data_IF_870293490921
#
_entry.id   IF_870293490921
#
_cell.length_a   1.000
_cell.length_b   1.000
_cell.length_c   1.000
_cell.angle_alpha   90.00
_cell.angle_beta   90.00
_cell.angle_gamma   90.00
#
_symmetry.space_group_name_H-M   'P 1'
#
loop_
_entity.id
_entity.type
_entity.pdbx_description
1 polymer ?
#
# COMPACT_ATOMS: atom_id res chain seq x y z
N UNK A 1 1.65 6.51 6.16
CA UNK A 1 0.76 6.99 4.99
C UNK A 1 -0.31 7.62 5.87
N UNK A 2 -1.00 8.99 4.87
CA UNK A 2 -2.73 9.20 5.22
C UNK A 2 -3.34 8.52 3.61
N UNK A 3 -4.54 8.44 3.63
CA UNK A 3 -5.29 8.23 2.61
C UNK A 3 -6.18 9.63 3.06
N UNK A 4 -6.67 10.53 1.90
CA UNK A 4 -6.91 11.76 1.38
C UNK A 4 -8.45 11.52 1.86
N UNK A 5 -9.00 10.23 1.99
CA UNK A 5 -10.53 9.88 2.42
C UNK A 5 -11.13 10.23 3.70
N UNK A 6 -10.15 9.23 4.38
CA UNK A 6 -10.18 8.85 5.94
C UNK A 6 -8.75 8.87 7.30
N UNK A 7 -7.73 9.03 6.55
CA UNK A 7 -6.45 9.51 7.16
C UNK A 7 -5.82 8.11 7.45
N UNK A 8 -6.04 7.05 7.03
CA UNK A 8 -5.48 5.57 7.38
C UNK A 8 -5.26 4.80 6.41
N UNK A 9 -3.78 5.01 5.69
CA UNK A 9 -3.45 3.80 4.98
C UNK A 9 -2.30 3.18 5.92
N UNK A 10 -2.02 1.87 5.62
CA UNK A 10 -0.73 0.80 6.35
C UNK A 10 -0.55 0.09 5.45
N UNK A 11 0.90 0.08 5.19
CA UNK A 11 1.69 -0.91 4.44
C UNK A 11 2.22 -1.61 5.00
N UNK A 12 2.17 -3.04 4.85
CA UNK A 12 2.95 -3.98 6.18
C UNK A 12 3.08 -5.58 4.68
N UNK A 13 4.26 -5.85 5.33
CA UNK A 13 4.71 -7.39 4.55
C UNK A 13 3.93 -8.59 4.78
N UNK A 14 3.70 -9.21 4.33
CA UNK A 14 3.04 -10.66 4.23
C UNK A 14 4.07 -11.56 3.92
N UNK A 15 4.04 -12.66 4.42
CA UNK A 15 4.68 -13.88 3.82
C UNK A 15 3.53 -15.35 3.75
N UNK A 16 3.03 -15.01 2.13
CA UNK A 16 2.85 -15.90 1.13
C UNK A 16 3.17 -17.07 0.86
N UNK A 17 3.26 -17.93 1.06
CA UNK A 17 3.51 -19.15 0.41
C UNK A 17 4.91 -19.33 0.51
N UNK A 18 5.56 -18.62 1.57
CA UNK A 18 6.83 -18.79 2.16
C UNK A 18 7.71 -17.28 1.18
N UNK A 19 6.89 -16.67 -0.09
CA UNK A 19 7.50 -15.18 -0.40
C UNK A 19 7.05 -14.17 0.38
N UNK A 20 7.54 -13.18 0.53
CA UNK A 20 7.22 -11.49 0.91
C UNK A 20 6.82 -11.09 0.29
N UNK A 21 5.60 -10.69 0.28
CA UNK A 21 4.80 -9.55 -0.62
C UNK A 21 4.34 -8.49 0.55
N UNK A 22 4.29 -7.37 -0.16
CA UNK A 22 3.43 -6.09 0.32
C UNK A 22 2.04 -6.09 0.08
N UNK A 23 1.48 -5.81 1.83
CA UNK A 23 -0.08 -5.45 1.41
C UNK A 23 -0.32 -4.16 2.08
N UNK A 24 -1.57 -3.83 1.11
CA UNK A 24 -2.08 -2.21 1.81
C UNK A 24 -3.33 -2.45 2.28
N UNK A 25 -3.44 -2.10 3.73
CA UNK A 25 -4.33 -1.75 4.10
C UNK A 25 -5.26 -0.45 4.50
N UNK A 26 -6.43 -0.41 4.98
CA UNK A 26 -7.41 1.15 5.05
C UNK A 26 -8.15 0.61 6.30
N UNK A 27 -8.22 1.17 6.63
CA UNK A 27 -8.68 0.90 8.61
C UNK A 27 -8.63 -0.88 9.05
N UNK A 28 -7.50 -1.17 8.61
CA UNK A 28 -7.56 -2.74 8.74
C UNK A 28 -7.88 -3.71 8.04
N UNK A 29 -8.85 -3.04 6.88
CA UNK A 29 -9.31 -3.94 5.65
C UNK A 29 -8.15 -3.95 4.51
N UNK A 30 -7.77 -5.02 3.68
CA UNK A 30 -7.41 -5.23 2.90
C UNK A 30 -7.78 -4.09 1.45
N UNK A 31 -7.11 -3.56 0.49
CA UNK A 31 -7.65 -2.67 -0.33
C UNK A 31 -6.77 -3.06 -1.43
N UNK A 32 -7.23 -2.76 -2.92
CA UNK A 32 -7.13 -2.56 -4.02
C UNK A 32 -6.98 -4.94 -4.36
N UNK A 33 -7.48 -5.19 -3.47
CA UNK A 33 -7.73 -6.74 -3.86
C UNK A 33 -6.32 -7.74 -3.77
N UNK A 34 -5.71 -7.38 -3.12
CA UNK A 34 -4.36 -8.79 -3.31
C UNK A 34 -3.07 -7.77 -2.31
N UNK A 35 -1.94 -8.67 -2.90
CA UNK A 35 -0.54 -8.96 -2.30
C UNK A 35 0.19 -8.17 -3.40
N UNK A 36 1.45 -7.26 -3.60
CA UNK A 36 1.93 -6.66 -4.33
C UNK A 36 3.18 -7.52 -4.44
N UNK A 37 4.07 -7.46 -5.30
CA UNK A 37 5.59 -8.29 -5.56
C UNK A 37 6.24 -6.72 -5.06
N UNK A 38 6.10 -5.67 -5.24
CA UNK A 38 6.84 -4.73 -6.21
C UNK A 38 6.05 -3.37 -5.19
N UNK A 39 6.99 -2.43 -4.88
CA UNK A 39 6.35 -1.41 -4.33
C UNK A 39 5.66 -0.38 -5.29
N UNK A 40 5.84 -0.30 -6.82
CA UNK A 40 5.67 0.60 -7.33
C UNK A 40 4.06 -0.39 -8.00
N UNK A 41 3.40 -1.29 -8.16
CA UNK A 41 2.15 -1.83 -8.30
C UNK A 41 1.65 -1.20 -6.64
N UNK A 42 1.98 -1.19 -5.73
CA UNK A 42 1.56 -1.27 -4.85
C UNK A 42 0.91 0.45 -4.78
N UNK A 43 2.10 1.34 -5.27
CA UNK A 43 1.70 3.10 -5.34
C UNK A 43 0.81 2.96 -6.87
N UNK A 44 0.92 1.99 -7.43
CA UNK A 44 -0.62 2.19 -9.41
C UNK A 44 -1.80 2.19 -8.28
N UNK A 45 -1.76 1.26 -7.43
CA UNK A 45 -3.36 1.29 -6.68
C UNK A 45 -3.32 2.38 -5.97
N UNK A 46 -2.87 2.87 -5.04
CA UNK A 46 -2.67 4.16 -3.80
C UNK A 46 -2.86 5.29 -4.72
N UNK A 47 -2.58 5.75 -5.96
CA UNK A 47 -2.48 7.10 -7.01
C UNK A 47 -3.89 6.73 -7.27
N UNK A 48 -4.53 5.59 -7.81
CA UNK A 48 -6.13 6.23 -7.97
C UNK A 48 -6.66 6.66 -6.80
N UNK A 49 -6.52 6.37 -5.76
CA UNK A 49 -7.40 7.05 -4.52
C UNK A 49 -6.63 8.54 -3.96
N UNK A 50 -6.20 8.99 -4.87
CA UNK A 50 -5.80 10.35 -4.25
C UNK A 50 -5.16 10.01 -3.20
N UNK A 51 -3.85 8.85 -3.48
CA UNK A 51 -2.88 8.60 -2.20
C UNK A 51 -1.78 9.92 -2.25
N UNK A 52 -0.32 9.77 -1.69
CA UNK A 52 0.66 10.62 -2.09
C UNK A 52 1.25 10.52 -3.07
N UNK A 53 2.04 11.43 -3.59
CA UNK A 53 3.16 11.36 -4.97
C UNK A 53 4.42 10.01 -4.42
N UNK A 54 4.74 10.26 -5.76
CA UNK A 54 5.71 8.60 -6.12
C UNK A 54 6.88 8.74 -4.66
N UNK A 55 7.30 9.81 -4.72
CA UNK A 55 8.42 9.98 -4.18
C UNK A 55 8.17 9.96 -2.47
N UNK A 56 6.88 10.71 -2.01
CA UNK A 56 6.93 11.01 -0.60
C UNK A 56 6.50 9.06 -0.53
N UNK A 57 5.61 8.84 -1.32
CA UNK A 57 5.02 7.32 -1.38
C UNK A 57 6.74 6.39 -0.86
N UNK A 58 7.58 6.20 -1.89
CA UNK A 58 8.77 5.77 -1.74
C UNK A 58 9.55 5.82 0.07
N UNK A 59 9.62 7.01 0.10
CA UNK A 59 10.07 7.37 1.51
C UNK A 59 9.15 6.58 3.02
N UNK A 60 7.79 6.77 2.90
CA UNK A 60 6.82 6.04 3.75
C UNK A 60 6.90 4.61 3.59
N UNK A 61 7.49 3.72 2.01
CA UNK A 61 6.89 2.72 2.06
C UNK A 61 8.46 1.57 2.06
N UNK A 62 9.37 2.44 2.92
CA UNK A 62 10.55 1.96 3.22
C UNK A 62 11.01 1.76 4.25
#
# INVERSE_FOLDING_TARGET
>A
MRCECCGEWRIDTALLDGVPRLKLTHHGYLVGGGYFTDVDQLFAVVARYGGPDRARFRREAA
#
